data_IF_232019742830
#
_entry.id   IF_232019742830
#
_cell.length_a   1.000
_cell.length_b   1.000
_cell.length_c   1.000
_cell.angle_alpha   90.00
_cell.angle_beta   90.00
_cell.angle_gamma   90.00
#
_symmetry.space_group_name_H-M   'P 1'
#
loop_
_entity.id
_entity.type
_entity.pdbx_description
1 polymer ?
#
# COMPACT_ATOMS: atom_id res chain seq x y z
N UNK A 1 -16.12 -4.33 -1.43
CA UNK A 1 -14.70 -4.45 -1.71
C UNK A 1 -14.73 -2.90 -1.03
N UNK A 2 -13.54 -2.90 -0.68
CA UNK A 2 -12.56 -1.09 -0.16
C UNK A 2 -11.93 -0.95 -0.98
N UNK A 3 -11.06 -0.17 -1.29
CA UNK A 3 -10.26 0.64 -2.05
C UNK A 3 -9.19 1.71 -1.20
N UNK A 4 -7.79 1.35 -1.48
CA UNK A 4 -6.98 2.23 -0.56
C UNK A 4 -5.86 2.47 -1.50
N UNK A 5 -4.91 3.40 -1.50
CA UNK A 5 -3.78 4.04 -2.37
C UNK A 5 -2.95 4.36 -1.79
N UNK A 6 -1.47 4.55 -1.54
CA UNK A 6 -0.74 4.64 -0.99
C UNK A 6 0.79 5.05 -1.90
N UNK A 7 1.54 5.53 -1.31
CA UNK A 7 3.16 5.79 -2.11
C UNK A 7 3.76 5.75 -1.02
N UNK A 8 4.97 4.83 -2.11
CA UNK A 8 6.52 4.90 -1.15
C UNK A 8 6.98 6.02 -1.25
N UNK A 9 7.55 6.46 -0.45
CA UNK A 9 8.52 7.62 -0.94
C UNK A 9 10.11 6.60 -0.60
N UNK A 10 10.79 7.28 -1.58
CA UNK A 10 12.05 6.48 -1.67
C UNK A 10 12.96 7.58 -1.58
N UNK A 11 13.31 7.70 -0.18
CA UNK A 11 14.86 8.51 0.35
C UNK A 11 15.02 8.75 -1.38
N UNK A 12 16.10 10.20 -1.63
CA UNK A 12 16.94 10.35 -2.64
C UNK A 12 18.16 9.32 -2.99
N UNK A 13 18.40 8.51 -1.68
CA UNK A 13 19.80 7.99 -1.81
C UNK A 13 19.24 6.88 -0.37
N UNK A 14 18.52 5.42 -0.43
CA UNK A 14 18.54 4.86 0.38
C UNK A 14 19.64 3.86 0.60
N UNK A 15 19.89 4.01 1.98
CA UNK A 15 20.83 3.16 2.23
C UNK A 15 20.47 1.73 2.45
N UNK A 16 21.90 0.65 2.50
CA UNK A 16 20.61 -0.61 2.72
C UNK A 16 20.10 -0.55 3.48
N UNK A 17 18.98 -1.10 4.34
CA UNK A 17 18.31 -0.69 5.42
C UNK A 17 17.97 0.33 5.70
N UNK A 18 17.96 1.82 4.96
CA UNK A 18 17.14 3.02 4.89
C UNK A 18 15.63 2.98 5.15
N UNK A 19 14.87 3.64 5.85
CA UNK A 19 13.60 3.92 6.01
C UNK A 19 12.88 3.98 4.67
N UNK A 20 11.84 3.16 4.59
CA UNK A 20 11.18 3.56 3.26
C UNK A 20 10.20 3.64 3.98
N UNK A 21 9.36 4.92 3.66
CA UNK A 21 7.68 5.31 4.62
C UNK A 21 6.44 5.57 3.15
N UNK A 22 5.50 4.64 4.21
CA UNK A 22 4.51 4.59 3.39
C UNK A 22 3.45 5.50 3.67
N UNK A 23 3.09 6.11 2.46
CA UNK A 23 1.53 7.08 2.89
C UNK A 23 0.36 7.01 2.34
N UNK A 24 -0.63 6.97 2.91
CA UNK A 24 -1.56 6.52 2.64
C UNK A 24 -2.16 7.95 1.69
N UNK A 25 -2.88 7.89 0.51
CA UNK A 25 -3.45 8.95 -0.23
C UNK A 25 -4.80 9.08 0.25
N UNK A 26 -5.20 9.27 1.16
CA UNK A 26 -6.75 9.60 1.89
C UNK A 26 -7.16 8.47 2.75
N UNK A 27 -7.85 7.70 3.24
CA UNK A 27 -8.52 6.50 3.74
C UNK A 27 -7.27 5.57 4.58
N UNK A 28 -6.54 5.39 5.45
CA UNK A 28 -5.78 5.04 6.15
C UNK A 28 -6.61 3.55 6.81
N UNK A 29 -6.21 2.73 5.80
CA UNK A 29 -5.53 1.11 6.50
C UNK A 29 -5.09 0.74 7.16
N UNK A 30 -5.15 -0.30 8.30
CA UNK A 30 -4.74 -0.70 9.24
C UNK A 30 -3.44 -1.87 8.57
N UNK A 31 -1.88 -1.42 8.92
CA UNK A 31 -1.67 -2.64 8.52
C UNK A 31 -1.66 -4.01 8.09
N UNK A 32 -2.51 -4.92 9.26
CA UNK A 32 -3.16 -5.91 9.28
C UNK A 32 -3.77 -6.34 8.06
N UNK A 33 -4.56 -5.28 7.70
CA UNK A 33 -5.77 -4.89 6.88
C UNK A 33 -5.19 -5.33 5.30
N UNK A 34 -4.10 -4.57 5.29
CA UNK A 34 -3.10 -4.48 4.08
C UNK A 34 -2.70 -6.02 3.40
N UNK A 35 -2.58 -7.22 4.33
CA UNK A 35 -2.07 -8.58 4.13
C UNK A 35 -3.35 -8.72 3.42
N UNK A 36 -3.34 -9.71 2.22
CA UNK A 36 -4.07 -10.40 1.69
C UNK A 36 -4.75 -9.33 0.46
N UNK A 37 -4.78 -8.24 0.52
CA UNK A 37 -5.03 -6.94 -0.59
C UNK A 37 -4.44 -7.52 -1.82
N UNK A 38 -5.22 -7.38 -2.85
CA UNK A 38 -4.40 -7.46 -4.26
C UNK A 38 -4.22 -5.69 -4.88
N UNK A 39 -2.99 -5.59 -5.22
CA UNK A 39 -2.66 -4.49 -5.93
C UNK A 39 -3.57 -4.37 -7.15
N UNK A 40 -4.38 -3.57 -7.87
CA UNK A 40 -5.01 -3.14 -8.52
C UNK A 40 -4.79 -1.70 -9.56
N UNK A 41 -3.78 -1.71 -9.35
CA UNK A 41 -2.93 -0.19 -9.85
C UNK A 41 -1.99 0.09 -9.61
N UNK A 42 -1.08 0.71 -10.79
CA UNK A 42 0.13 0.92 -10.37
C UNK A 42 0.46 2.34 -11.42
N UNK A 43 0.75 3.55 -10.60
CA UNK A 43 0.78 4.49 -11.67
C UNK A 43 2.02 6.05 -10.93
N UNK A 44 2.33 6.93 -11.64
CA UNK A 44 2.92 7.88 -11.11
C UNK A 44 2.23 8.62 -10.76
N UNK A 45 2.26 9.51 -9.60
CA UNK A 45 1.13 10.88 -9.56
C UNK A 45 2.15 12.27 -10.58
N UNK A 46 1.30 13.49 -9.86
CA UNK A 46 2.09 14.66 -10.94
C UNK A 46 3.30 14.61 -10.13
N UNK A 47 3.48 14.34 -8.62
CA UNK A 47 4.68 15.08 -8.06
C UNK A 47 5.77 13.63 -8.35
N UNK A 48 5.63 12.68 -9.02
CA UNK A 48 6.54 11.72 -9.80
C UNK A 48 6.89 10.60 -8.29
N UNK A 49 5.57 10.46 -7.94
CA UNK A 49 5.48 9.22 -6.68
C UNK A 49 4.94 7.77 -6.83
N UNK A 50 5.64 7.26 -7.12
CA UNK A 50 5.36 5.91 -7.06
C UNK A 50 4.00 5.40 -6.49
N UNK A 51 2.81 5.02 -6.97
CA UNK A 51 1.18 5.26 -5.80
C UNK A 51 1.08 3.84 -6.68
N UNK A 52 0.87 3.31 -5.61
CA UNK A 52 -0.07 1.74 -5.57
C UNK A 52 -1.52 1.90 -5.22
N UNK A 53 -2.30 0.99 -5.56
CA UNK A 53 -3.98 1.40 -5.36
C UNK A 53 -4.06 -0.30 -5.07
N UNK A 54 -4.78 -0.73 -3.67
CA UNK A 54 -4.88 -1.95 -3.66
C UNK A 54 -6.61 -2.11 -3.14
N UNK A 55 -7.17 -3.13 -3.39
CA UNK A 55 -8.64 -3.20 -3.06
C UNK A 55 -8.40 -4.39 -2.12
N UNK A 56 -9.38 -4.51 -0.85
CA UNK A 56 -9.53 -5.09 -0.11
C UNK A 56 -9.99 -6.58 -0.59
N UNK A 57 -9.86 -7.64 0.02
CA UNK A 57 -10.43 -8.83 -0.65
C UNK A 57 -12.08 -9.01 0.25
N UNK A 58 -13.03 -9.09 -0.29
CA UNK A 58 -14.41 -9.29 0.24
C UNK A 58 -13.84 -10.84 1.48
N UNK A 59 -14.58 -10.16 2.72
CA UNK A 59 -14.47 -10.93 4.08
C UNK A 59 -14.41 -12.37 3.74
N UNK A 60 -14.93 -13.14 2.84
CA UNK A 60 -15.36 -14.13 2.82
C UNK A 60 -14.24 -15.62 2.71
N UNK A 61 -12.68 -14.74 2.25
CA UNK A 61 -11.62 -15.74 2.41
C UNK A 61 -10.63 -15.26 2.50
N UNK A 62 -10.23 -15.57 3.98
CA UNK A 62 -9.10 -16.43 4.83
C UNK A 62 -9.51 -16.50 6.07
N UNK A 63 -9.00 -17.61 6.72
CA UNK A 63 -8.71 -17.65 8.49
C UNK A 63 -7.29 -16.85 8.70
N UNK A 64 -7.10 -15.98 9.62
CA UNK A 64 -5.80 -15.68 10.38
C UNK A 64 -5.10 -16.86 10.40
N UNK A 65 -4.35 -17.21 10.28
CA UNK A 65 -3.25 -18.45 10.42
C UNK A 65 -2.25 -17.54 11.44
N UNK A 66 -1.68 -17.74 12.64
CA UNK A 66 -1.27 -16.90 13.44
C UNK A 66 0.72 -17.47 13.42
#
# INVERSE_FOLDING_TARGET
MRRCSFYIDFDENPEIGGQQAFYFLGDKLPANELRGCRIVDICFNEERQLVLTVETPDDAARPIDP
#
